data_IF_374028006739
#
_entry.id   IF_374028006739
#
_cell.length_a   1.000
_cell.length_b   1.000
_cell.length_c   1.000
_cell.angle_alpha   90.00
_cell.angle_beta   90.00
_cell.angle_gamma   90.00
#
_symmetry.space_group_name_H-M   'P 1'
#
loop_
_entity.id
_entity.type
_entity.pdbx_description
1 polymer ?
#
# COMPACT_ATOMS: atom_id res chain seq x y z
N UNK A 1 1.04 -5.91 -5.21
CA UNK A 1 0.05 -5.81 -6.16
C UNK A 1 0.29 -6.49 -7.49
N UNK A 2 -0.20 -7.16 -8.12
CA UNK A 2 -0.21 -6.90 -9.84
C UNK A 2 -0.85 -6.88 -10.71
N UNK A 3 -1.18 -5.74 -11.54
CA UNK A 3 -1.50 -4.95 -12.26
C UNK A 3 -0.93 -5.56 -13.65
N UNK A 4 -2.25 -4.78 -14.40
CA UNK A 4 -1.93 -4.68 -15.58
C UNK A 4 -0.74 -3.86 -16.06
N UNK A 5 -0.12 -4.52 -16.95
CA UNK A 5 1.28 -3.06 -17.67
C UNK A 5 0.00 -1.57 -18.21
N UNK A 6 0.66 -0.65 -17.38
CA UNK A 6 0.01 0.89 -18.25
C UNK A 6 -0.87 1.05 -16.71
N UNK A 7 -1.43 0.25 -15.85
CA UNK A 7 -2.43 0.78 -14.92
C UNK A 7 -1.76 2.07 -13.95
N UNK A 8 -2.15 2.92 -14.24
CA UNK A 8 -2.08 4.05 -13.15
C UNK A 8 -2.43 4.03 -11.84
N UNK A 9 -3.70 4.02 -11.44
CA UNK A 9 -4.01 3.90 -9.84
C UNK A 9 -4.79 2.68 -9.52
N UNK A 10 -5.55 2.49 -8.49
CA UNK A 10 -6.65 1.88 -8.23
C UNK A 10 -6.94 2.25 -6.22
N UNK A 11 -8.35 2.36 -5.79
CA UNK A 11 -8.26 2.20 -4.18
C UNK A 11 -9.26 1.35 -3.80
N UNK A 12 -8.84 0.77 -2.42
CA UNK A 12 -9.46 -0.43 -1.73
C UNK A 12 -9.84 0.17 -0.59
N UNK A 13 -11.09 0.00 -0.11
CA UNK A 13 -11.52 -0.29 1.53
C UNK A 13 -10.99 -2.01 2.04
N UNK A 14 -10.67 -1.66 3.03
CA UNK A 14 -10.29 -2.78 3.47
C UNK A 14 -10.44 -2.62 5.16
N UNK A 15 -11.59 -3.69 5.36
CA UNK A 15 -11.56 -3.83 7.01
C UNK A 15 -10.78 -4.84 7.67
N UNK A 16 -10.03 -4.51 8.51
CA UNK A 16 -8.99 -5.55 9.14
C UNK A 16 -8.76 -5.72 10.74
N UNK A 17 -8.87 -6.17 11.40
CA UNK A 17 -8.49 -6.11 12.61
C UNK A 17 -9.55 -4.93 13.54
N UNK A 18 -10.38 -4.92 12.97
CA UNK A 18 -11.50 -3.96 13.60
C UNK A 18 -11.19 -2.41 13.25
N UNK A 19 -10.53 -2.13 11.68
CA UNK A 19 -10.16 -0.94 11.62
C UNK A 19 -10.47 -0.91 10.47
N UNK A 20 -10.94 -0.04 9.88
CA UNK A 20 -11.03 0.23 8.29
C UNK A 20 -10.02 1.14 7.69
N UNK A 21 -9.52 0.83 6.80
CA UNK A 21 -8.72 0.71 6.06
C UNK A 21 -8.60 1.53 4.57
N UNK A 22 -7.71 2.78 4.12
CA UNK A 22 -8.09 2.84 3.09
C UNK A 22 -7.29 2.93 2.03
N UNK A 23 -6.98 2.23 1.13
CA UNK A 23 -5.29 1.41 0.80
C UNK A 23 -5.44 2.30 -0.30
N UNK A 24 -4.56 3.47 -0.87
CA UNK A 24 -4.62 3.99 -2.29
C UNK A 24 -3.43 3.42 -2.92
N UNK A 25 -3.11 2.93 -4.07
CA UNK A 25 -2.15 2.42 -4.86
C UNK A 25 -1.93 3.70 -5.90
N UNK A 26 -0.66 4.02 -6.60
CA UNK A 26 -0.22 4.68 -7.55
C UNK A 26 1.13 4.18 -7.86
N UNK A 27 0.75 3.69 -9.58
CA UNK A 27 1.69 3.29 -10.22
C UNK A 27 2.20 3.99 -11.22
N UNK A 28 2.87 5.74 -10.89
CA UNK A 28 3.74 6.16 -11.70
C UNK A 28 4.39 5.42 -13.19
N UNK A 29 4.93 4.50 -13.45
CA UNK A 29 5.49 3.54 -14.08
C UNK A 29 4.69 2.80 -14.90
N UNK A 30 3.90 2.28 -14.27
CA UNK A 30 3.07 1.66 -15.23
C UNK A 30 3.64 -0.18 -15.15
N UNK A 31 3.93 -0.33 -14.08
CA UNK A 31 5.29 -1.67 -13.42
C UNK A 31 3.65 -2.13 -13.48
N UNK A 32 4.13 -3.93 -14.07
CA UNK A 32 2.86 -4.57 -13.60
C UNK A 32 2.61 -5.44 -11.87
N UNK A 33 4.19 -5.08 -10.97
CA UNK A 33 4.54 -5.71 -10.38
C UNK A 33 5.54 -4.88 -9.28
N UNK A 34 5.72 -5.22 -8.24
CA UNK A 34 6.96 -4.10 -7.10
C UNK A 34 5.96 -2.87 -6.43
N UNK A 35 6.41 -2.78 -5.24
CA UNK A 35 6.27 -1.85 -4.01
C UNK A 35 7.56 -1.16 -3.98
N UNK A 36 7.54 0.36 -4.27
CA UNK A 36 9.08 1.15 -3.93
C UNK A 36 8.98 1.92 -2.48
N UNK A 37 7.09 2.09 -2.41
CA UNK A 37 7.17 2.57 -0.87
C UNK A 37 6.16 2.77 -0.37
N UNK A 38 5.53 2.54 0.99
CA UNK A 38 4.29 2.83 2.09
C UNK A 38 4.67 3.82 2.51
N UNK A 39 3.34 4.60 3.29
CA UNK A 39 3.07 5.46 3.99
C UNK A 39 1.45 5.21 4.77
N UNK A 40 1.96 5.56 6.03
CA UNK A 40 0.70 5.60 6.99
C UNK A 40 0.02 6.58 7.30
N UNK A 41 -1.34 7.45 7.12
CA UNK A 41 -1.46 9.03 7.07
C UNK A 41 -0.18 9.81 6.87
N UNK A 42 0.20 9.32 5.89
CA UNK A 42 1.41 10.48 5.04
C UNK A 42 2.92 9.73 5.64
N UNK A 43 2.75 9.31 7.19
CA UNK A 43 4.02 8.71 7.77
C UNK A 43 4.92 7.45 6.64
N UNK A 44 5.83 7.40 6.44
CA UNK A 44 6.39 6.70 5.94
C UNK A 44 6.80 5.45 6.82
N UNK A 45 6.55 4.45 6.42
CA UNK A 45 6.91 2.84 7.22
C UNK A 45 7.64 2.12 6.71
N UNK A 46 8.72 1.03 6.87
CA UNK A 46 9.64 0.16 6.79
C UNK A 46 8.67 -0.85 6.54
N UNK A 47 7.85 -0.82 5.21
CA UNK A 47 7.32 -2.08 4.52
C UNK A 47 8.52 -2.98 3.87
N UNK A 48 8.75 -3.88 4.34
CA UNK A 48 9.65 -4.77 3.68
C UNK A 48 9.58 -6.09 4.61
N UNK A 49 9.19 -7.09 4.08
CA UNK A 49 9.01 -8.88 4.13
C UNK A 49 10.24 -8.95 2.98
N UNK A 50 11.60 -9.33 3.04
CA UNK A 50 12.32 -9.42 1.83
C UNK A 50 11.89 -10.74 0.90
N UNK A 51 10.58 -11.66 1.47
CA UNK A 51 9.85 -12.93 0.97
C UNK A 51 8.46 -12.75 0.62
N UNK A 52 8.22 -11.32 0.91
CA UNK A 52 6.30 -11.05 1.24
C UNK A 52 5.98 -9.91 0.43
N UNK A 53 7.31 -9.28 0.14
CA UNK A 53 6.52 -7.70 -0.57
C UNK A 53 6.59 -6.99 0.84
N UNK A 54 5.43 -5.54 0.68
CA UNK A 54 5.32 -4.83 1.79
C UNK A 54 4.56 -4.81 2.55
N UNK A 55 5.02 -5.62 3.82
CA UNK A 55 4.24 -5.79 5.17
C UNK A 55 4.23 -4.70 5.82
N UNK A 56 2.97 -3.94 6.13
CA UNK A 56 2.84 -2.69 7.17
C UNK A 56 2.90 -3.19 8.49
N UNK A 57 3.42 -2.65 9.34
CA UNK A 57 3.66 -2.97 10.60
C UNK A 57 1.60 -2.27 11.37
N UNK A 58 1.08 -3.58 12.01
CA UNK A 58 -0.56 -3.18 12.75
C UNK A 58 -0.07 -2.23 13.52
N UNK A 59 0.96 -1.54 14.66
CA UNK A 59 1.47 -0.67 15.34
C UNK A 59 1.19 1.07 14.48
N UNK A 60 1.50 0.68 13.07
CA UNK A 60 1.58 1.75 12.15
C UNK A 60 -0.14 2.10 11.74
N UNK A 61 -0.80 1.23 11.83
CA UNK A 61 -1.90 1.31 11.76
C UNK A 61 -3.15 1.97 12.92
N UNK A 62 -4.42 2.59 12.46
CA UNK A 62 -5.50 3.19 13.43
C UNK A 62 -6.58 3.22 12.62
N UNK A 63 -7.90 3.27 13.19
CA UNK A 63 -9.62 3.14 12.59
C UNK A 63 -9.19 4.32 11.69
N UNK A 64 -9.54 4.44 10.56
CA UNK A 64 -9.86 5.38 9.16
C UNK A 64 -8.26 5.45 8.54
N UNK A 65 -7.34 4.68 9.40
CA UNK A 65 -5.82 4.96 8.07
C UNK A 65 -5.82 4.65 6.87
N UNK A 66 -5.65 5.70 6.55
CA UNK A 66 -4.90 5.82 4.67
C UNK A 66 -3.49 5.72 3.98
N UNK A 67 -3.63 4.32 4.05
CA UNK A 67 -2.21 3.94 3.51
C UNK A 67 -1.98 4.17 1.75
N UNK A 68 -1.16 4.97 1.56
CA UNK A 68 -0.47 5.21 0.26
C UNK A 68 0.50 4.38 0.37
N UNK A 69 0.31 3.48 -1.58
CA UNK A 69 1.24 2.49 -1.72
C UNK A 69 2.11 2.99 -3.09
N UNK A 70 3.17 3.25 -3.44
CA UNK A 70 3.87 3.84 -4.63
C UNK A 70 4.69 2.39 -5.30
N UNK A 71 4.29 1.82 -6.14
CA UNK A 71 4.81 0.97 -7.14
C UNK A 71 5.96 1.51 -7.90
N UNK A 72 6.78 0.61 -8.18
CA UNK A 72 7.85 0.84 -9.11
C UNK A 72 8.89 -0.05 -8.36
#
# INVERSE_FOLDING_TARGET
PCLPEGWDSYEVTRHFRGQDLTIRVHNPLGVATGVKSVTVNGKAVAASDGARGALVPVEALSDGAVIAVTMG
#
